data_IF_956221309371
#
_entry.id   IF_956221309371
#
_cell.length_a   1.000
_cell.length_b   1.000
_cell.length_c   1.000
_cell.angle_alpha   90.00
_cell.angle_beta   90.00
_cell.angle_gamma   90.00
#
_symmetry.space_group_name_H-M   'P 1'
#
loop_
_entity.id
_entity.type
_entity.pdbx_description
1 polymer ?
#
# COMPACT_ATOMS: atom_id res chain seq x y z
N UNK A 1 -3.22 -15.53 -34.32
CA UNK A 1 -4.09 -14.66 -34.65
C UNK A 1 -4.91 -13.42 -33.31
N UNK A 2 -5.07 -12.68 -33.53
CA UNK A 2 -5.62 -11.80 -31.69
C UNK A 2 -7.15 -11.37 -32.79
N UNK A 3 -7.44 -10.76 -31.80
CA UNK A 3 -8.68 -9.61 -32.19
C UNK A 3 -8.37 -8.55 -31.46
N UNK A 4 -8.60 -7.34 -32.35
CA UNK A 4 -8.79 -5.60 -32.40
C UNK A 4 -10.07 -5.22 -32.49
N UNK A 5 -10.81 -4.72 -30.74
CA UNK A 5 -11.99 -3.87 -31.05
C UNK A 5 -11.53 -2.37 -30.78
N UNK A 6 -11.78 -1.36 -32.07
CA UNK A 6 -11.39 -0.07 -31.82
C UNK A 6 -12.57 0.84 -32.36
N UNK A 7 -12.85 1.49 -31.44
CA UNK A 7 -13.79 2.68 -31.47
C UNK A 7 -12.67 4.22 -32.22
N UNK A 8 -10.96 3.67 -32.83
CA UNK A 8 -10.45 4.41 -33.72
C UNK A 8 -11.38 5.22 -34.76
N UNK A 9 -11.73 6.62 -35.45
CA UNK A 9 -11.67 7.04 -36.75
C UNK A 9 -10.57 6.15 -37.97
N UNK A 10 -10.96 5.42 -39.18
CA UNK A 10 -10.52 5.01 -40.09
C UNK A 10 -11.28 5.53 -41.30
N UNK A 11 -10.54 6.93 -42.23
CA UNK A 11 -11.78 7.61 -43.22
C UNK A 11 -11.79 6.82 -44.12
N UNK A 12 -12.88 6.42 -44.63
CA UNK A 12 -12.75 5.42 -45.77
C UNK A 12 -12.38 4.06 -45.99
N UNK A 13 -11.72 3.67 -44.17
CA UNK A 13 -11.14 2.29 -44.61
C UNK A 13 -9.65 2.22 -44.95
N UNK A 14 -9.05 3.63 -45.52
CA UNK A 14 -7.73 3.88 -45.62
C UNK A 14 -6.98 3.24 -44.27
N UNK A 15 -5.99 2.47 -44.70
CA UNK A 15 -5.10 1.51 -43.80
C UNK A 15 -4.87 0.35 -43.88
N UNK A 16 -4.74 -0.28 -42.66
CA UNK A 16 -4.32 -1.70 -42.52
C UNK A 16 -5.85 -2.06 -41.52
N UNK A 17 -6.37 -3.06 -41.86
CA UNK A 17 -6.98 -3.86 -41.07
C UNK A 17 -6.54 -3.75 -39.80
N UNK A 18 -5.56 -3.90 -39.35
CA UNK A 18 -5.09 -3.94 -37.88
C UNK A 18 -4.26 -2.20 -37.91
N UNK A 19 -4.84 -1.19 -37.90
CA UNK A 19 -3.92 -0.15 -37.33
C UNK A 19 -4.30 0.37 -36.39
N UNK A 20 -3.31 0.04 -35.18
CA UNK A 20 -3.12 0.27 -33.39
C UNK A 20 -1.88 1.44 -33.15
N UNK A 21 -2.18 2.63 -34.51
CA UNK A 21 -1.51 3.03 -33.97
C UNK A 21 -1.73 4.17 -32.45
N UNK A 22 -3.31 4.35 -32.55
CA UNK A 22 -3.89 4.96 -31.67
C UNK A 22 -3.87 4.72 -30.11
N UNK A 23 -3.84 3.25 -30.07
CA UNK A 23 -4.35 2.20 -28.93
C UNK A 23 -2.21 2.14 -28.51
N UNK A 24 -1.43 1.95 -29.35
CA UNK A 24 -0.23 2.14 -28.87
C UNK A 24 0.22 3.44 -28.40
N UNK A 25 0.21 4.54 -29.00
CA UNK A 25 -0.14 5.55 -28.27
C UNK A 25 -0.20 5.73 -26.49
N UNK A 26 -1.40 5.50 -26.44
CA UNK A 26 -2.00 5.71 -25.18
C UNK A 26 -1.28 4.32 -24.16
N UNK A 27 -1.36 3.25 -24.47
CA UNK A 27 -0.58 2.20 -24.08
C UNK A 27 1.27 2.45 -23.71
N UNK A 28 1.87 3.19 -24.85
CA UNK A 28 3.30 3.78 -24.54
C UNK A 28 3.07 5.15 -23.42
N UNK A 29 1.81 5.63 -23.35
CA UNK A 29 2.07 7.14 -22.55
C UNK A 29 2.02 6.04 -21.10
N UNK A 30 0.88 5.53 -20.77
CA UNK A 30 0.72 4.80 -19.56
C UNK A 30 2.17 4.37 -19.21
N UNK A 31 2.65 3.61 -20.25
CA UNK A 31 3.96 3.04 -19.47
C UNK A 31 4.90 3.85 -18.95
N UNK A 32 5.48 5.18 -19.74
CA UNK A 32 5.94 6.14 -19.21
C UNK A 32 5.56 6.53 -17.95
N UNK A 33 4.41 6.99 -17.90
CA UNK A 33 4.07 6.87 -16.74
C UNK A 33 3.97 6.28 -15.26
N UNK A 34 3.99 4.97 -15.32
CA UNK A 34 4.29 3.93 -14.76
C UNK A 34 5.34 3.63 -14.45
N UNK A 35 6.79 3.69 -15.05
CA UNK A 35 8.02 3.81 -15.00
C UNK A 35 8.41 5.51 -14.13
N UNK A 36 7.77 5.92 -14.19
CA UNK A 36 8.34 7.52 -13.46
C UNK A 36 8.03 6.91 -12.35
N UNK A 37 6.66 6.88 -11.80
CA UNK A 37 5.65 6.25 -10.94
C UNK A 37 6.79 5.12 -9.76
N UNK A 38 7.02 3.77 -10.92
CA UNK A 38 7.87 2.61 -10.33
C UNK A 38 9.40 2.99 -9.70
N UNK A 39 9.98 4.09 -10.49
CA UNK A 39 11.13 4.46 -10.17
C UNK A 39 10.91 5.59 -8.77
N UNK A 40 9.92 6.20 -8.59
CA UNK A 40 9.66 6.76 -7.66
C UNK A 40 9.45 5.81 -6.23
N UNK A 41 8.97 5.09 -6.49
CA UNK A 41 8.25 3.82 -5.35
C UNK A 41 9.39 3.09 -5.01
N UNK A 42 10.67 2.79 -5.94
CA UNK A 42 11.97 2.16 -5.89
C UNK A 42 12.84 2.89 -5.08
N UNK A 43 13.17 4.47 -5.64
CA UNK A 43 13.25 5.31 -4.44
C UNK A 43 13.07 5.18 -2.99
N UNK A 44 11.81 4.96 -2.77
CA UNK A 44 11.40 5.36 -1.54
C UNK A 44 11.59 4.11 -0.50
N UNK A 45 12.00 2.83 -1.55
CA UNK A 45 12.12 1.48 -0.80
C UNK A 45 10.71 0.71 -0.70
N UNK A 46 9.59 0.84 -1.97
CA UNK A 46 8.50 -0.06 -1.66
C UNK A 46 8.67 -0.77 -2.96
N UNK A 47 7.92 -1.49 -2.83
CA UNK A 47 7.67 -1.97 -4.07
C UNK A 47 7.14 -1.85 -5.14
N UNK A 48 8.06 -1.87 -6.31
CA UNK A 48 7.52 -1.31 -7.45
C UNK A 48 6.70 -2.18 -8.52
N UNK A 49 6.27 -1.33 -9.60
CA UNK A 49 5.32 -2.42 -10.56
C UNK A 49 6.56 -2.72 -11.53
N UNK A 50 6.07 -3.88 -12.16
CA UNK A 50 6.83 -4.94 -13.37
C UNK A 50 6.69 -4.30 -14.26
N UNK A 51 7.35 -3.12 -15.06
CA UNK A 51 7.57 -2.48 -16.15
C UNK A 51 7.47 -3.56 -17.38
N UNK A 52 8.11 -4.01 -16.50
CA UNK A 52 9.70 -4.92 -17.72
C UNK A 52 8.52 -5.78 -18.40
N UNK A 53 7.43 -6.21 -17.70
CA UNK A 53 6.38 -7.32 -18.21
C UNK A 53 5.25 -6.66 -18.58
N UNK A 54 5.00 -5.15 -18.96
CA UNK A 54 4.22 -4.07 -19.54
C UNK A 54 4.86 -4.03 -20.71
N UNK A 55 6.11 -3.52 -20.75
CA UNK A 55 6.80 -3.28 -21.86
C UNK A 55 6.83 -4.74 -23.06
N UNK A 56 7.02 -6.10 -22.41
CA UNK A 56 7.49 -6.94 -22.80
C UNK A 56 5.61 -7.23 -23.61
N UNK A 57 4.71 -6.91 -22.81
CA UNK A 57 3.29 -7.31 -23.42
C UNK A 57 3.06 -6.61 -24.67
N UNK A 58 3.42 -5.24 -24.66
CA UNK A 58 3.21 -4.28 -25.80
C UNK A 58 3.84 -4.67 -26.41
N UNK A 59 5.14 -4.61 -27.13
CA UNK A 59 6.14 -5.12 -27.67
C UNK A 59 6.23 -6.55 -28.51
N UNK A 60 6.03 -7.07 -27.68
CA UNK A 60 6.00 -8.62 -27.88
C UNK A 60 5.11 -9.16 -28.73
N UNK A 61 3.81 -9.15 -27.86
CA UNK A 61 2.67 -9.56 -28.22
C UNK A 61 1.63 -8.44 -28.94
N UNK A 62 1.60 -7.22 -28.37
CA UNK A 62 0.35 -6.51 -29.08
C UNK A 62 0.60 -6.03 -30.69
N UNK A 63 2.02 -5.34 -30.64
CA UNK A 63 2.49 -4.43 -31.94
C UNK A 63 2.60 -5.32 -33.00
N UNK A 64 2.38 -6.46 -33.07
CA UNK A 64 2.01 -6.95 -34.45
C UNK A 64 0.79 -8.21 -34.31
N UNK A 65 0.45 -8.03 -33.36
CA UNK A 65 -1.03 -9.28 -32.96
C UNK A 65 -0.06 -11.05 -33.35
N UNK A 66 1.17 -11.21 -32.85
CA UNK A 66 1.90 -12.19 -33.16
C UNK A 66 1.55 -13.27 -32.36
N UNK A 67 0.47 -13.01 -31.70
CA UNK A 67 0.19 -14.09 -30.35
C UNK A 67 -1.69 -13.92 -30.22
N UNK A 68 -2.36 -14.53 -29.63
CA UNK A 68 -3.51 -14.73 -29.93
C UNK A 68 -4.34 -13.82 -28.64
N UNK A 69 -3.66 -11.95 -28.77
CA UNK A 69 -4.10 -11.22 -27.91
C UNK A 69 -5.61 -10.66 -28.14
N UNK A 70 -6.10 -9.77 -27.28
CA UNK A 70 -7.54 -9.12 -27.37
C UNK A 70 -7.01 -7.74 -27.37
N UNK A 71 -7.16 -6.82 -28.45
CA UNK A 71 -6.95 -5.46 -27.97
C UNK A 71 -8.20 -4.53 -27.58
N UNK A 72 -8.22 -3.67 -26.68
CA UNK A 72 -9.44 -2.95 -27.38
C UNK A 72 -9.30 -1.36 -26.75
N UNK A 73 -9.70 -0.71 -27.48
CA UNK A 73 -9.12 1.13 -27.58
C UNK A 73 -10.76 1.96 -28.11
N UNK A 74 -10.42 2.86 -27.40
CA UNK A 74 -11.15 3.81 -27.32
C UNK A 74 -11.00 5.19 -26.96
N UNK A 75 -11.00 6.15 -28.08
CA UNK A 75 -10.23 7.44 -27.75
C UNK A 75 -11.17 8.82 -26.93
N UNK A 76 -11.98 8.30 -26.63
CA UNK A 76 -13.05 9.10 -25.84
C UNK A 76 -13.57 7.96 -24.70
N UNK A 77 -13.22 7.19 -24.45
CA UNK A 77 -13.91 6.12 -23.20
C UNK A 77 -14.64 5.04 -23.55
N UNK A 78 -13.88 3.89 -22.57
CA UNK A 78 -14.67 2.34 -22.14
C UNK A 78 -15.05 2.69 -21.57
N UNK A 79 -16.86 2.11 -21.25
CA UNK A 79 -17.77 1.59 -20.50
C UNK A 79 -17.98 0.08 -19.83
N UNK A 80 -17.43 -0.46 -19.27
CA UNK A 80 -17.76 -2.45 -18.87
C UNK A 80 -18.35 -2.39 -17.66
N UNK A 81 -20.12 -3.08 -17.88
CA UNK A 81 -20.76 -2.63 -16.91
C UNK A 81 -21.47 -3.88 -17.22
N UNK A 82 -22.21 -3.99 -15.93
CA UNK A 82 -22.77 -5.46 -15.25
C UNK A 82 -24.21 -5.62 -15.00
N UNK A 83 -25.42 -5.93 -14.71
CA UNK A 83 -26.55 -6.25 -13.60
C UNK A 83 -25.86 -7.11 -12.68
N UNK A 84 -25.18 -8.37 -12.95
CA UNK A 84 -24.14 -9.01 -12.12
C UNK A 84 -23.08 -9.33 -11.50
N UNK A 85 -22.02 -9.97 -12.27
CA UNK A 85 -20.81 -9.79 -11.40
C UNK A 85 -19.86 -9.56 -12.63
N UNK A 86 -18.54 -9.15 -12.57
CA UNK A 86 -17.55 -8.89 -13.36
C UNK A 86 -16.00 -9.50 -12.94
N UNK A 87 -15.64 -10.56 -13.36
CA UNK A 87 -14.56 -11.24 -13.30
C UNK A 87 -13.22 -10.79 -14.20
N UNK A 88 -12.25 -10.02 -13.53
CA UNK A 88 -11.43 -9.96 -14.14
C UNK A 88 -9.98 -10.52 -13.75
N UNK A 89 -9.45 -11.90 -14.40
CA UNK A 89 -8.50 -12.42 -13.79
C UNK A 89 -7.39 -13.03 -14.98
N UNK A 90 -6.24 -13.34 -14.53
CA UNK A 90 -4.87 -13.62 -15.00
C UNK A 90 -4.34 -14.49 -14.33
N UNK A 91 -3.84 -15.71 -15.35
CA UNK A 91 -2.36 -16.57 -14.63
C UNK A 91 -1.41 -15.85 -14.38
N UNK A 92 -0.66 -14.80 -15.14
CA UNK A 92 0.35 -14.37 -14.36
C UNK A 92 0.36 -12.66 -14.20
N UNK A 93 -0.37 -11.56 -14.57
CA UNK A 93 -0.37 -10.64 -14.19
C UNK A 93 -1.87 -9.90 -14.04
N UNK A 94 -2.28 -8.55 -13.82
CA UNK A 94 -3.62 -7.90 -13.65
C UNK A 94 -2.55 -6.89 -13.57
N UNK A 95 -2.93 -5.50 -14.52
CA UNK A 95 -2.15 -4.24 -14.31
C UNK A 95 -3.64 -3.31 -14.46
N UNK A 96 -3.44 -2.47 -13.87
CA UNK A 96 -4.51 -1.49 -14.04
C UNK A 96 -3.59 0.05 -13.97
N UNK A 97 -3.95 1.00 -15.06
CA UNK A 97 -3.39 1.82 -15.09
C UNK A 97 -3.93 3.52 -15.41
N UNK A 98 -4.35 4.69 -14.67
CA UNK A 98 -5.04 5.84 -15.37
C UNK A 98 -3.99 7.13 -15.34
N UNK A 99 -3.83 8.09 -15.73
CA UNK A 99 -3.03 8.57 -15.93
C UNK A 99 -3.16 10.00 -15.27
N UNK A 100 -3.98 9.99 -14.29
CA UNK A 100 -4.85 11.25 -13.56
C UNK A 100 -5.28 10.71 -12.13
N UNK A 101 -5.95 9.99 -12.07
CA UNK A 101 -6.97 9.22 -11.11
C UNK A 101 -7.25 8.21 -11.14
N UNK A 102 -7.10 7.43 -10.51
CA UNK A 102 -8.27 5.84 -9.88
C UNK A 102 -8.64 5.71 -8.89
N UNK A 103 -9.91 5.66 -9.15
CA UNK A 103 -11.39 5.60 -7.94
C UNK A 103 -11.47 4.15 -7.93
N UNK A 104 -11.55 3.71 -6.78
CA UNK A 104 -12.00 2.18 -6.46
C UNK A 104 -12.76 2.41 -5.07
N UNK A 105 -13.77 1.48 -5.48
CA UNK A 105 -15.01 1.93 -4.37
C UNK A 105 -15.95 0.51 -4.31
N UNK A 106 -16.33 0.06 -3.27
CA UNK A 106 -17.55 -1.11 -2.64
C UNK A 106 -18.21 -0.57 -1.66
N UNK A 107 -19.78 -0.87 -1.70
CA UNK A 107 -20.67 -0.39 -0.77
C UNK A 107 -20.41 -1.11 0.09
N UNK A 108 -20.03 -2.21 0.00
CA UNK A 108 -19.89 -2.75 1.54
C UNK A 108 -18.09 -3.44 1.76
N UNK A 109 -18.12 -3.77 1.36
CA UNK A 109 -16.23 -4.57 1.71
C UNK A 109 -15.31 -4.08 1.18
N UNK A 110 -14.47 -3.34 0.89
CA UNK A 110 -13.02 -3.66 0.20
C UNK A 110 -12.15 -4.25 0.81
N UNK A 111 -11.70 -5.40 0.21
CA UNK A 111 -10.89 -6.76 0.42
C UNK A 111 -9.46 -6.68 -0.83
N UNK A 112 -8.61 -6.49 -0.15
CA UNK A 112 -7.20 -7.04 -0.47
C UNK A 112 -6.21 -7.84 -0.10
N UNK A 113 -5.72 -8.94 -0.52
CA UNK A 113 -5.38 -9.86 -0.53
C UNK A 113 -3.93 -10.22 -1.46
N UNK A 114 -2.87 -10.58 -0.89
CA UNK A 114 -1.55 -10.73 -1.78
C UNK A 114 -0.87 -11.90 -0.59
N UNK A 115 -0.31 -13.00 -1.59
CA UNK A 115 0.34 -13.96 -1.55
C UNK A 115 1.68 -13.67 -0.83
N UNK A 116 2.28 -12.36 -1.10
CA UNK A 116 3.29 -12.27 -1.05
C UNK A 116 3.99 -10.63 0.00
N UNK A 117 3.08 -9.86 -0.83
CA UNK A 117 3.32 -8.63 -0.11
C UNK A 117 2.41 -7.78 -0.31
N UNK A 118 1.72 -6.48 0.04
CA UNK A 118 0.80 -5.33 -0.62
C UNK A 118 2.37 -4.08 -0.48
N UNK A 119 1.94 -3.20 -1.30
CA UNK A 119 3.07 -2.08 -1.01
C UNK A 119 2.06 -0.56 -1.71
N UNK A 120 1.96 0.12 -0.63
CA UNK A 120 1.26 1.34 -1.21
C UNK A 120 1.66 2.40 -0.73
N UNK A 121 2.56 3.15 -2.11
CA UNK A 121 3.43 4.21 -2.65
C UNK A 121 2.86 5.39 -3.07
N UNK A 122 2.96 6.56 -2.39
CA UNK A 122 2.39 8.21 -2.53
C UNK A 122 3.38 8.80 -2.36
N UNK A 123 4.23 9.98 -3.95
CA UNK A 123 4.74 10.89 -3.59
C UNK A 123 4.16 12.23 -2.78
N UNK A 124 2.81 12.82 -2.27
CA UNK A 124 2.32 13.87 -1.72
C UNK A 124 1.49 13.70 -0.27
N UNK A 125 1.48 11.79 -0.36
CA UNK A 125 0.89 11.84 1.22
C UNK A 125 0.14 10.46 1.45
N UNK A 126 -0.34 9.93 2.36
CA UNK A 126 -1.61 9.01 2.70
C UNK A 126 -2.39 9.67 3.39
N UNK A 127 -3.75 8.97 3.26
CA UNK A 127 -4.69 9.09 4.43
C UNK A 127 -5.69 8.05 4.82
N UNK A 128 -5.96 7.72 5.78
CA UNK A 128 -7.04 6.47 6.09
C UNK A 128 -7.67 7.16 7.13
N UNK A 129 -8.71 6.71 6.87
CA UNK A 129 -10.10 6.94 7.54
C UNK A 129 -10.84 6.07 7.91
N UNK A 130 -11.11 5.96 9.41
CA UNK A 130 -12.47 5.29 9.30
C UNK A 130 -14.00 6.34 10.21
N UNK A 131 -15.08 6.17 9.53
CA UNK A 131 -15.83 7.20 10.57
C UNK A 131 -16.79 6.59 11.57
N UNK A 132 -16.63 5.27 11.82
CA UNK A 132 -17.25 4.49 12.48
C UNK A 132 -16.03 3.49 13.32
N UNK A 133 -16.65 2.51 14.26
CA UNK A 133 -15.49 1.73 14.98
C UNK A 133 -14.21 1.94 14.88
N UNK A 134 -13.48 0.72 14.33
CA UNK A 134 -11.40 0.51 15.09
C UNK A 134 -10.57 0.70 13.76
N UNK A 135 -9.42 1.31 13.78
CA UNK A 135 -8.94 0.74 12.91
C UNK A 135 -8.06 -0.20 13.78
N UNK A 136 -7.84 -1.57 13.09
CA UNK A 136 -6.59 -2.51 13.27
C UNK A 136 -5.27 -2.37 12.39
N UNK A 137 -4.17 -2.47 12.80
CA UNK A 137 -3.06 -2.42 12.32
C UNK A 137 -2.08 -3.39 13.16
N UNK A 138 -1.52 -4.34 12.34
CA UNK A 138 -0.65 -5.33 12.63
C UNK A 138 -0.02 -6.09 11.74
N UNK A 139 1.11 -6.91 12.87
CA UNK A 139 2.19 -7.54 12.19
C UNK A 139 2.03 -9.03 12.77
N UNK A 140 1.49 -9.83 12.39
CA UNK A 140 0.94 -11.19 13.55
C UNK A 140 2.28 -12.28 13.61
N UNK A 141 3.19 -12.22 12.35
CA UNK A 141 4.61 -12.34 12.40
C UNK A 141 6.14 -11.70 12.33
N UNK A 142 5.77 -10.43 12.65
CA UNK A 142 7.01 -8.87 12.37
C UNK A 142 6.45 -8.50 13.16
N UNK A 143 7.68 -7.11 12.28
CA UNK A 143 7.37 -5.89 13.22
C UNK A 143 6.44 -4.61 12.27
N UNK A 144 5.89 -3.95 13.01
CA UNK A 144 5.32 -2.93 12.84
C UNK A 144 6.24 -1.54 12.80
N UNK A 145 6.96 -1.19 11.90
CA UNK A 145 7.33 0.07 12.12
C UNK A 145 6.88 1.10 11.21
N UNK A 146 7.07 2.68 12.02
CA UNK A 146 6.74 3.72 11.38
C UNK A 146 8.13 5.04 11.81
N UNK A 147 7.84 5.61 10.67
CA UNK A 147 9.04 6.93 10.59
C UNK A 147 8.31 8.04 9.97
N UNK A 148 8.91 9.23 10.97
CA UNK A 148 8.69 10.64 10.18
C UNK A 148 9.64 11.52 10.53
N UNK A 149 10.31 12.02 8.99
CA UNK A 149 11.16 13.31 9.68
C UNK A 149 11.17 14.83 9.71
N UNK A 150 9.81 14.30 10.09
CA UNK A 150 9.40 15.53 10.65
C UNK A 150 8.40 15.16 12.00
N UNK A 151 7.60 15.71 12.89
CA UNK A 151 6.71 15.43 13.99
C UNK A 151 5.96 14.09 13.96
N UNK A 152 6.05 13.28 15.09
CA UNK A 152 4.79 12.27 14.83
C UNK A 152 3.94 12.68 16.18
N UNK A 153 2.19 12.47 15.71
CA UNK A 153 1.49 12.58 16.49
C UNK A 153 0.68 11.88 17.11
N UNK A 154 0.72 10.95 18.31
CA UNK A 154 0.00 9.93 18.90
C UNK A 154 -0.93 10.75 19.89
N UNK A 155 -2.30 10.48 19.75
CA UNK A 155 -3.29 11.14 20.67
C UNK A 155 -4.49 10.44 20.49
N UNK A 156 -4.91 10.66 21.94
CA UNK A 156 -6.43 9.53 22.25
C UNK A 156 -7.60 10.22 22.92
N UNK A 157 -8.79 10.66 22.67
CA UNK A 157 -9.60 11.45 23.41
C UNK A 157 -9.71 10.94 24.94
N UNK A 158 -9.75 9.25 24.95
CA UNK A 158 -9.73 8.83 26.20
C UNK A 158 -8.74 8.22 26.41
N UNK A 159 -7.98 7.09 26.44
CA UNK A 159 -7.16 6.16 26.74
C UNK A 159 -5.70 6.00 25.60
N UNK A 160 -4.47 6.02 26.17
CA UNK A 160 -3.84 5.89 25.52
C UNK A 160 -2.84 4.47 25.89
N UNK A 161 -2.66 3.43 25.22
CA UNK A 161 -2.29 2.31 26.19
C UNK A 161 -1.29 2.00 25.39
N UNK A 162 0.49 1.87 25.21
CA UNK A 162 1.40 1.38 25.42
C UNK A 162 2.35 0.30 25.63
N UNK A 163 2.23 -0.94 25.24
CA UNK A 163 2.40 -2.51 26.22
C UNK A 163 3.41 -3.37 25.31
N UNK A 164 4.20 -3.42 26.02
CA UNK A 164 5.72 -4.22 25.10
C UNK A 164 6.04 -5.71 26.60
N UNK A 165 5.94 -6.91 26.34
CA UNK A 165 6.20 -7.94 26.71
C UNK A 165 7.41 -8.16 27.23
N UNK A 166 8.58 -7.83 26.69
CA UNK A 166 9.69 -8.13 27.21
C UNK A 166 10.59 -6.35 27.47
N UNK A 167 10.41 -5.28 26.68
CA UNK A 167 11.00 -4.18 26.87
C UNK A 167 10.03 -3.46 26.28
N UNK A 168 10.02 -2.06 26.97
CA UNK A 168 9.35 -0.73 26.43
C UNK A 168 10.38 0.72 26.81
N UNK A 169 10.83 1.02 25.58
CA UNK A 169 12.48 1.84 25.75
C UNK A 169 11.57 3.32 24.79
N UNK A 170 11.67 4.69 25.53
CA UNK A 170 11.20 5.94 24.86
C UNK A 170 12.80 6.59 24.79
N UNK A 171 13.20 7.18 23.80
CA UNK A 171 14.32 7.77 24.29
C UNK A 171 14.55 8.88 23.40
N UNK A 172 15.21 10.02 23.62
CA UNK A 172 15.36 11.81 23.05
C UNK A 172 16.46 12.43 23.48
N UNK A 173 17.39 12.65 22.97
CA UNK A 173 18.51 13.64 22.84
C UNK A 173 19.08 12.71 23.87
N UNK A 174 19.29 11.61 24.08
CA UNK A 174 20.32 10.79 24.73
C UNK A 174 19.59 10.24 26.17
N UNK A 175 18.29 11.09 26.84
CA UNK A 175 17.62 10.40 27.82
C UNK A 175 16.62 9.49 27.05
N UNK A 176 16.20 8.55 28.66
CA UNK A 176 15.37 7.57 27.93
C UNK A 176 14.45 7.60 29.27
N UNK A 177 13.58 6.45 29.21
CA UNK A 177 12.70 5.93 29.77
C UNK A 177 12.77 4.56 29.50
N UNK A 178 12.89 3.37 30.57
CA UNK A 178 13.13 1.67 30.27
C UNK A 178 12.18 0.92 30.75
N UNK A 179 11.77 0.36 30.38
CA UNK A 179 10.55 -0.64 31.39
C UNK A 179 10.71 -1.63 30.77
N UNK A 180 11.29 -3.18 31.76
CA UNK A 180 12.02 -4.12 31.80
C UNK A 180 12.31 -5.11 32.62
N UNK A 181 11.51 -6.33 32.88
CA UNK A 181 11.61 -7.04 33.94
C UNK A 181 10.58 -7.19 34.91
N UNK A 182 9.68 -6.24 35.07
CA UNK A 182 9.09 -5.28 36.10
C UNK A 182 9.98 -3.96 36.88
N UNK A 183 11.07 -3.83 35.91
CA UNK A 183 12.29 -2.26 36.23
C UNK A 183 11.91 -1.25 35.68
N UNK A 184 11.53 0.02 36.26
CA UNK A 184 11.79 1.09 35.51
C UNK A 184 13.18 1.75 35.58
N UNK A 185 13.55 2.34 34.67
CA UNK A 185 15.09 2.94 34.13
C UNK A 185 14.60 4.61 33.53
N UNK A 186 14.96 5.35 34.42
CA UNK A 186 14.92 6.74 33.63
C UNK A 186 16.85 6.82 33.83
N UNK A 187 16.97 7.61 32.53
CA UNK A 187 18.56 8.13 32.99
C UNK A 187 18.64 9.22 31.50
N UNK A 188 19.75 9.42 31.12
CA UNK A 188 20.46 10.45 30.69
C UNK A 188 21.31 11.01 31.06
N UNK A 189 22.10 12.03 30.03
CA UNK A 189 23.16 12.62 30.18
C UNK A 189 23.43 14.13 31.34
N UNK A 190 21.86 14.65 30.83
CA UNK A 190 21.39 15.51 32.01
C UNK A 190 21.18 15.83 32.93
N UNK A 191 20.87 16.47 33.68
CA UNK A 191 20.00 16.82 35.23
C UNK A 191 18.51 15.47 34.94
N UNK A 192 18.23 14.82 35.90
CA UNK A 192 16.87 14.42 35.84
C UNK A 192 16.04 15.34 37.02
N UNK A 193 14.99 16.69 36.42
CA UNK A 193 14.72 17.28 37.21
C UNK A 193 13.07 16.90 37.64
N UNK A 194 12.96 17.05 38.80
CA UNK A 194 11.48 16.46 39.54
C UNK A 194 11.13 17.70 39.84
N UNK A 195 9.95 18.19 39.37
CA UNK A 195 9.00 19.29 40.09
C UNK A 195 7.17 18.74 40.70
N UNK A 196 7.33 18.69 41.50
CA UNK A 196 6.10 17.58 42.09
C UNK A 196 5.48 18.77 43.42
N UNK A 197 4.31 18.22 43.83
CA UNK A 197 3.93 18.76 45.35
C UNK A 197 4.60 18.03 46.42
N UNK A 198 4.48 16.80 46.25
CA UNK A 198 5.35 15.53 46.61
C UNK A 198 5.40 14.05 46.27
N UNK A 199 6.05 13.36 46.49
CA UNK A 199 6.52 12.02 46.32
C UNK A 199 5.83 11.08 47.45
N UNK A 200 5.13 9.90 47.56
CA UNK A 200 4.75 9.03 48.29
C UNK A 200 5.42 7.64 47.93
N UNK A 201 6.04 6.53 48.37
CA UNK A 201 6.59 5.20 47.87
C UNK A 201 5.76 4.15 48.90
N UNK A 202 4.73 3.71 47.73
CA UNK A 202 4.18 2.28 48.81
C UNK A 202 5.29 1.21 48.20
N UNK A 203 4.48 0.35 48.66
CA UNK A 203 5.04 -0.86 48.78
C UNK A 203 4.61 -1.73 46.74
N UNK A 204 5.36 -2.91 46.14
CA UNK A 204 5.38 -2.98 45.09
C UNK A 204 4.06 -3.28 44.47
N UNK A 205 3.86 -2.78 43.50
CA UNK A 205 2.28 -3.17 42.88
C UNK A 205 2.74 -3.95 41.44
N UNK A 206 1.63 -4.80 40.44
CA UNK A 206 1.44 -5.01 39.13
C UNK A 206 0.63 -5.02 38.59
N UNK A 207 0.64 -4.39 37.03
CA UNK A 207 -0.51 -4.50 36.33
C UNK A 207 -0.29 -5.23 35.22
N UNK A 208 -1.52 -5.83 34.33
CA UNK A 208 -1.29 -7.30 33.31
C UNK A 208 -1.82 -6.07 31.54
N UNK A 209 -0.86 -6.22 31.68
CA UNK A 209 -1.79 -5.58 29.88
C UNK A 209 -2.56 -6.98 29.11
N UNK A 210 -3.57 -6.29 28.16
CA UNK A 210 -4.65 -6.86 27.63
C UNK A 210 -3.62 -6.59 26.45
N UNK A 211 -2.83 -8.15 25.83
CA UNK A 211 -1.96 -8.65 25.07
C UNK A 211 -3.22 -9.69 23.56
N UNK A 212 -3.50 -9.09 22.29
CA UNK A 212 -3.88 -10.12 21.67
C UNK A 212 -2.93 -10.80 21.12
N UNK A 213 -3.36 -12.04 21.94
CA UNK A 213 -2.37 -13.81 21.61
C UNK A 213 -2.94 -14.24 20.28
N UNK A 214 -2.06 -14.69 19.26
CA UNK A 214 -2.43 -15.27 17.95
C UNK A 214 -1.19 -16.38 18.07
N UNK A 215 -2.02 -17.74 17.92
CA UNK A 215 -1.69 -18.82 17.84
C UNK A 215 -0.67 -18.79 16.61
N UNK A 216 0.16 -19.29 16.41
CA UNK A 216 1.26 -19.44 15.42
C UNK A 216 0.72 -20.47 14.56
N UNK A 217 -0.45 -20.48 13.97
CA UNK A 217 -0.68 -21.07 12.82
C UNK A 217 -0.20 -20.60 11.54
N UNK A 218 0.38 -22.05 11.07
CA UNK A 218 1.14 -21.87 10.01
C UNK A 218 0.80 -21.03 8.78
N UNK A 219 1.33 -20.02 8.99
CA UNK A 219 1.14 -18.85 7.79
C UNK A 219 2.02 -19.37 6.32
N UNK A 220 1.69 -21.32 6.21
CA UNK A 220 2.15 -21.60 4.96
C UNK A 220 0.99 -21.27 3.87
N UNK A 221 2.11 -20.40 2.97
CA UNK A 221 1.24 -20.53 1.59
C UNK A 221 2.60 -20.80 0.65
#
# INVERSE_FOLDING_TARGET
KGVFISADNQAQGQGQQLDIQQAKALLSSALLEMQSLSASAQHAQALAADIGRQQALLQQKIEDFRQAVLLASAPHGVAVVSGEDIQLSADDNLTLTAGKQMDIGAHKDFTVAAGKQISLYSREGAKLFSSHNNIDIQAQGGDVTTWSTQNTHISSGKKLIVTAQDELTLVCGGGYIKIKGGNVEIGGPGKLRIKNAGISKQGPASMQGVMKNYAPESFDE
#
